data_IF_685224159618
#
_entry.id   IF_685224159618
#
_cell.length_a   1.000
_cell.length_b   1.000
_cell.length_c   1.000
_cell.angle_alpha   90.00
_cell.angle_beta   90.00
_cell.angle_gamma   90.00
#
_symmetry.space_group_name_H-M   'P 1'
#
loop_
_entity.id
_entity.type
_entity.pdbx_description
1 polymer ?
#
# COMPACT_ATOMS: atom_id res chain seq x y z
N UNK A 1 17.15 -1.70 -11.92
CA UNK A 1 16.81 -0.80 -11.44
C UNK A 1 15.99 -1.06 -10.49
N UNK A 2 15.87 -1.34 -9.01
CA UNK A 2 15.15 -1.18 -7.68
C UNK A 2 14.34 0.45 -8.12
N UNK A 3 13.58 0.55 -8.53
CA UNK A 3 12.80 1.87 -9.01
C UNK A 3 12.36 2.45 -7.45
N UNK A 4 12.97 3.46 -7.50
CA UNK A 4 13.35 4.62 -6.40
C UNK A 4 12.45 5.12 -5.31
N UNK A 5 11.65 4.02 -5.11
CA UNK A 5 10.41 4.29 -4.03
C UNK A 5 9.42 4.84 -4.81
N UNK A 6 9.08 4.37 -5.64
CA UNK A 6 8.08 5.29 -6.69
C UNK A 6 7.18 4.33 -7.99
N UNK A 7 7.12 3.10 -7.06
CA UNK A 7 6.47 2.36 -8.63
C UNK A 7 5.43 0.66 -6.98
N UNK A 8 4.71 -0.23 -7.83
CA UNK A 8 4.35 -0.88 -7.29
C UNK A 8 4.64 -1.61 -5.65
N UNK A 9 6.03 -1.84 -5.67
CA UNK A 9 6.78 -1.95 -4.33
C UNK A 9 6.63 -0.91 -3.15
N UNK A 10 6.69 -0.03 -3.70
CA UNK A 10 6.27 1.07 -2.37
C UNK A 10 4.90 1.27 -1.95
N UNK A 11 3.94 1.26 -2.82
CA UNK A 11 2.32 0.85 -2.26
C UNK A 11 2.24 -0.77 -1.57
N UNK A 12 2.69 -1.72 -2.15
CA UNK A 12 2.56 -3.29 -1.40
C UNK A 12 3.37 -3.02 -0.05
N UNK A 13 4.60 -2.37 -0.04
CA UNK A 13 5.59 -2.33 1.50
C UNK A 13 4.44 -1.39 2.33
N UNK A 14 3.64 -0.41 2.21
CA UNK A 14 2.85 1.06 2.77
C UNK A 14 1.57 -0.40 3.39
N UNK A 15 0.71 -0.89 2.19
CA UNK A 15 -0.03 -1.94 3.00
C UNK A 15 -0.12 -2.91 4.06
N UNK A 16 0.96 -3.65 3.58
CA UNK A 16 2.02 -4.86 4.69
C UNK A 16 2.53 -3.88 5.84
N UNK A 17 2.97 -3.07 5.50
CA UNK A 17 2.59 -2.22 7.31
C UNK A 17 1.80 -1.75 7.76
N UNK A 18 1.08 -1.79 7.28
CA UNK A 18 -0.84 -0.79 7.55
C UNK A 18 -1.15 -2.20 8.28
N UNK A 19 -1.33 -2.95 7.29
CA UNK A 19 -2.13 -4.22 8.10
C UNK A 19 -1.19 -5.44 8.71
N UNK A 20 -0.03 -4.61 9.04
CA UNK A 20 0.57 -5.73 10.41
C UNK A 20 0.65 -4.64 11.62
N UNK A 21 0.25 -3.46 11.20
CA UNK A 21 0.18 -2.65 12.49
C UNK A 21 -1.30 -2.37 13.31
N UNK A 22 -2.60 -2.86 12.37
CA UNK A 22 -3.53 -2.90 13.08
C UNK A 22 -3.87 -3.80 13.78
N UNK A 23 -4.50 -3.55 15.07
CA UNK A 23 -4.63 -4.43 16.17
C UNK A 23 -3.03 -4.19 17.20
N UNK A 24 -2.08 -3.82 16.38
CA UNK A 24 -0.76 -3.91 17.13
C UNK A 24 -0.27 -2.95 18.04
N UNK A 25 -0.86 -1.54 16.84
CA UNK A 25 -0.44 0.34 17.64
C UNK A 25 -1.50 1.14 17.55
N UNK A 26 -2.19 1.45 18.88
CA UNK A 26 -3.73 1.95 18.79
C UNK A 26 -4.48 1.41 18.91
N UNK A 27 -4.45 -0.13 18.93
CA UNK A 27 -5.41 -1.17 18.90
C UNK A 27 -5.88 -1.27 17.61
N UNK A 28 -7.36 -1.64 17.75
CA UNK A 28 -8.07 -2.00 16.11
C UNK A 28 -8.23 -0.13 15.23
N UNK A 29 -7.54 0.53 15.54
CA UNK A 29 -7.41 2.14 14.33
C UNK A 29 -7.96 1.96 13.30
N UNK A 30 -8.92 2.52 12.82
CA UNK A 30 -9.48 2.49 11.46
C UNK A 30 -8.62 3.49 10.56
N UNK A 31 -7.56 3.86 10.77
CA UNK A 31 -7.13 4.94 10.26
C UNK A 31 -5.79 3.91 9.50
N UNK A 32 -5.78 2.93 9.79
CA UNK A 32 -4.64 1.99 9.06
C UNK A 32 -5.34 0.79 8.27
N UNK A 33 -6.65 0.49 8.53
CA UNK A 33 -7.93 0.45 7.62
C UNK A 33 -7.86 0.89 6.54
N UNK A 34 -8.06 2.28 6.28
CA UNK A 34 -7.84 3.43 5.13
C UNK A 34 -6.85 3.82 4.51
N UNK A 35 -5.57 3.66 5.44
CA UNK A 35 -4.34 3.50 4.65
C UNK A 35 -3.98 2.42 4.09
N UNK A 36 -4.35 1.03 4.38
CA UNK A 36 -4.22 -0.21 3.43
C UNK A 36 -5.05 -0.23 1.76
N UNK A 37 -6.61 0.99 2.23
CA UNK A 37 -7.49 0.66 0.77
C UNK A 37 -6.59 1.95 0.38
N UNK A 38 -5.86 3.18 0.80
CA UNK A 38 -5.83 4.55 0.46
C UNK A 38 -4.72 3.54 -0.95
N UNK A 39 -3.17 2.44 -0.39
CA UNK A 39 -2.02 2.10 -1.39
C UNK A 39 -2.69 1.20 -1.84
N UNK A 40 -3.60 0.42 -1.92
CA UNK A 40 -4.16 -0.37 -2.69
C UNK A 40 -4.76 -0.06 -3.60
N UNK A 41 -5.69 1.03 -3.52
CA UNK A 41 -6.06 1.59 -5.26
C UNK A 41 -4.86 2.43 -6.18
N UNK A 42 -3.84 3.47 -5.23
CA UNK A 42 -2.63 3.68 -6.12
C UNK A 42 -2.00 2.23 -6.71
N UNK A 43 -1.73 1.37 -5.95
CA UNK A 43 -1.14 -0.25 -6.50
C UNK A 43 -1.97 -0.47 -7.94
N UNK A 44 -3.32 -0.56 -7.54
CA UNK A 44 -4.03 -0.94 -8.93
C UNK A 44 -3.64 0.20 -9.68
N UNK A 45 -3.78 1.22 -9.12
CA UNK A 45 -3.36 2.20 -10.82
C UNK A 45 -1.95 1.98 -11.34
N UNK A 46 -1.16 1.96 -10.70
CA UNK A 46 0.31 1.40 -10.55
C UNK A 46 0.27 0.17 -12.10
N UNK A 47 0.40 -0.85 -11.30
CA UNK A 47 -0.46 -1.88 -11.83
C UNK A 47 -0.73 -1.88 -13.67
N UNK A 48 -2.06 -0.86 -13.26
CA UNK A 48 -2.38 -0.82 -14.65
C UNK A 48 -2.03 0.18 -15.78
N UNK A 49 -1.10 1.43 -15.60
CA UNK A 49 -0.04 2.10 -16.13
C UNK A 49 1.12 1.13 -16.37
N UNK A 50 1.44 -0.09 -15.61
CA UNK A 50 2.95 -1.02 -16.16
C UNK A 50 2.62 -1.85 -16.89
N UNK A 51 0.86 -2.16 -17.13
CA UNK A 51 0.40 -3.64 -17.60
C UNK A 51 -0.25 -3.54 -19.08
N UNK A 52 -0.65 -2.08 -19.07
CA UNK A 52 -1.14 -1.08 -20.38
C UNK A 52 -0.36 -1.14 -21.21
N UNK A 53 0.40 -2.69 -21.85
CA UNK A 53 0.57 -2.61 -23.15
C UNK A 53 0.01 -3.78 -24.15
#
# INVERSE_FOLDING_TARGET
IIDGGHGEGFCIGNIMKYAQRYGKKNGKDKSDLLKVLHYGIIALHVHDMENSE
#
